data_IF_544137568255
#
_entry.id   IF_544137568255
#
_cell.length_a   1.000
_cell.length_b   1.000
_cell.length_c   1.000
_cell.angle_alpha   90.00
_cell.angle_beta   90.00
_cell.angle_gamma   90.00
#
_symmetry.space_group_name_H-M   'P 1'
#
loop_
_entity.id
_entity.type
_entity.pdbx_description
1 polymer ?
#
# COMPACT_ATOMS: atom_id res chain seq x y z
N UNK A 1 -25.59 -6.02 -23.79
CA UNK A 1 -25.52 -4.74 -23.93
C UNK A 1 -24.61 -4.36 -22.90
N UNK A 2 -23.60 -5.01 -22.48
CA UNK A 2 -23.25 -4.79 -20.76
C UNK A 2 -22.60 -3.03 -20.89
N UNK A 3 -23.15 -2.60 -19.22
CA UNK A 3 -22.49 -1.43 -18.74
C UNK A 3 -20.68 -1.48 -18.63
N UNK A 4 -20.50 -0.35 -18.34
CA UNK A 4 -19.16 -0.47 -17.93
C UNK A 4 -18.66 -0.16 -16.60
N UNK A 5 -18.33 -0.97 -16.32
CA UNK A 5 -17.73 -0.84 -14.80
C UNK A 5 -17.12 0.51 -14.31
N UNK A 6 -18.50 1.33 -13.38
CA UNK A 6 -17.41 2.32 -12.61
C UNK A 6 -18.34 1.93 -11.54
N UNK A 7 -17.07 1.28 -10.99
CA UNK A 7 -17.06 1.15 -9.31
C UNK A 7 -15.65 0.74 -8.44
N UNK A 8 -14.45 1.62 -9.47
CA UNK A 8 -13.32 1.43 -8.33
C UNK A 8 -12.93 2.82 -8.03
N UNK A 9 -13.98 2.94 -6.32
CA UNK A 9 -13.96 4.02 -6.09
C UNK A 9 -12.56 4.38 -5.31
N UNK A 10 -12.01 5.26 -5.80
CA UNK A 10 -10.35 5.73 -5.27
C UNK A 10 -10.61 6.24 -3.82
N UNK A 11 -10.02 6.19 -3.16
CA UNK A 11 -10.29 6.92 -1.62
C UNK A 11 -10.15 8.23 -2.09
N UNK A 12 -11.31 8.63 -1.29
CA UNK A 12 -11.89 10.27 -1.64
C UNK A 12 -10.41 10.59 -0.64
N UNK A 13 -10.09 11.75 -0.80
CA UNK A 13 -9.08 13.21 0.04
C UNK A 13 -9.49 12.66 0.98
N UNK A 14 -10.35 12.80 1.62
CA UNK A 14 -11.10 13.28 2.77
C UNK A 14 -10.25 11.38 3.92
N UNK A 15 -10.47 10.55 3.02
CA UNK A 15 -10.18 9.03 3.44
C UNK A 15 -8.65 8.85 3.51
N UNK A 16 -8.01 9.15 2.11
CA UNK A 16 -6.61 9.44 2.57
C UNK A 16 -5.96 10.11 3.05
N UNK A 17 -6.75 11.30 3.66
CA UNK A 17 -6.06 12.09 4.91
C UNK A 17 -6.66 11.76 6.72
N UNK A 18 -7.48 10.99 6.11
CA UNK A 18 -7.69 10.19 7.92
C UNK A 18 -6.47 8.85 7.93
N UNK A 19 -6.47 8.22 7.09
CA UNK A 19 -5.35 7.30 6.83
C UNK A 19 -3.70 7.70 7.25
N UNK A 20 -3.80 8.78 6.85
CA UNK A 20 -2.86 9.86 6.46
C UNK A 20 -2.17 10.27 8.03
N UNK A 21 -4.01 11.09 8.82
CA UNK A 21 -3.82 11.44 10.18
C UNK A 21 -3.07 10.19 10.99
N UNK A 22 -3.50 8.69 11.10
CA UNK A 22 -3.54 8.36 11.67
C UNK A 22 -2.11 7.53 11.40
N UNK A 23 -1.24 7.19 10.51
CA UNK A 23 0.25 7.06 10.12
C UNK A 23 1.12 7.54 9.79
N UNK A 24 0.60 8.93 9.53
CA UNK A 24 1.97 10.10 8.89
C UNK A 24 3.17 10.58 9.94
N UNK A 25 1.89 10.49 11.26
CA UNK A 25 2.83 11.25 12.69
C UNK A 25 3.71 9.89 12.92
N UNK A 26 3.41 8.92 12.98
CA UNK A 26 4.59 7.62 13.37
C UNK A 26 5.65 7.59 12.39
N UNK A 27 5.51 7.79 11.04
CA UNK A 27 6.94 7.50 10.43
C UNK A 27 7.33 9.08 9.58
N UNK A 28 6.95 10.04 10.16
CA UNK A 28 7.58 11.10 9.75
C UNK A 28 7.17 12.30 8.63
N UNK A 29 6.19 11.64 7.87
CA UNK A 29 5.16 12.30 6.80
C UNK A 29 4.16 13.41 7.42
N UNK A 30 4.81 14.89 7.14
CA UNK A 30 4.40 15.91 7.60
C UNK A 30 3.35 16.40 6.48
N UNK A 31 3.48 15.57 4.91
CA UNK A 31 2.99 16.06 3.69
C UNK A 31 1.98 15.12 3.09
N UNK A 32 0.60 15.10 3.09
CA UNK A 32 -0.14 14.20 2.06
C UNK A 32 0.67 13.78 0.67
N UNK A 33 1.42 14.99 -0.49
CA UNK A 33 2.15 14.96 -1.40
C UNK A 33 2.93 14.14 -1.20
N UNK A 34 4.50 14.19 -0.37
CA UNK A 34 5.36 13.44 -0.04
C UNK A 34 4.98 11.64 0.36
N UNK A 35 4.47 12.03 0.66
CA UNK A 35 3.52 10.70 1.28
C UNK A 35 2.86 9.50 -0.05
N UNK A 36 2.48 10.35 -0.60
CA UNK A 36 1.76 9.80 -2.51
C UNK A 36 3.22 9.91 -3.34
N UNK A 37 4.23 10.39 -3.70
CA UNK A 37 5.36 10.50 -4.42
C UNK A 37 6.43 9.19 -3.78
N UNK A 38 6.83 8.97 -2.12
CA UNK A 38 7.34 8.18 -1.65
C UNK A 38 6.77 6.99 -1.65
N UNK A 39 5.39 6.40 -1.58
CA UNK A 39 5.03 5.33 -1.87
C UNK A 39 4.99 4.96 -3.55
N UNK A 40 4.68 5.77 -4.64
CA UNK A 40 4.51 5.52 -5.83
C UNK A 40 5.95 5.11 -6.28
N UNK A 41 7.11 5.89 -5.32
CA UNK A 41 8.18 5.45 -5.75
C UNK A 41 8.61 3.93 -5.42
N UNK A 42 7.89 3.30 -3.97
CA UNK A 42 8.39 2.32 -3.44
C UNK A 42 7.31 0.70 -4.86
N UNK A 43 6.53 1.85 -5.09
CA UNK A 43 5.62 0.93 -6.08
C UNK A 43 6.78 0.30 -7.23
N UNK A 44 7.54 1.54 -8.05
CA UNK A 44 8.37 1.75 -8.92
C UNK A 44 9.17 0.67 -8.63
N UNK A 45 10.32 0.81 -7.59
CA UNK A 45 11.28 0.33 -7.30
C UNK A 45 11.20 -1.24 -6.24
N UNK A 46 10.08 -1.05 -5.84
CA UNK A 46 9.80 -1.93 -4.96
C UNK A 46 9.43 -3.75 -5.34
N UNK A 47 9.85 -4.60 -4.46
CA UNK A 47 9.39 -5.84 -5.15
C UNK A 47 8.24 -6.17 -4.92
N UNK A 48 7.12 -6.56 -5.68
CA UNK A 48 5.74 -7.01 -6.16
C UNK A 48 5.69 -8.37 -5.16
N UNK A 49 4.98 -8.40 -4.46
CA UNK A 49 4.21 -9.63 -3.89
C UNK A 49 2.82 -9.48 -3.81
N UNK A 50 2.33 -11.03 -2.90
CA UNK A 50 0.73 -10.67 -2.74
C UNK A 50 1.14 -11.56 -1.59
N UNK A 51 -0.77 -11.00 -0.35
CA UNK A 51 -0.53 -11.44 0.69
C UNK A 51 -2.04 -11.52 1.04
N UNK A 52 -2.39 -12.15 2.17
CA UNK A 52 -3.91 -12.02 2.81
C UNK A 52 -3.51 -11.40 3.81
N UNK A 53 -4.71 -10.05 3.73
CA UNK A 53 -4.96 -8.87 4.79
C UNK A 53 -5.92 -9.74 6.49
N UNK A 54 -5.42 -8.96 7.22
CA UNK A 54 -5.96 -9.46 8.37
C UNK A 54 -8.03 -9.53 8.27
N UNK A 55 -8.33 -8.32 7.52
CA UNK A 55 -9.35 -8.24 6.87
C UNK A 55 -9.88 -9.25 6.59
N UNK A 56 -9.10 -10.37 5.99
CA UNK A 56 -9.69 -11.54 4.94
C UNK A 56 -9.57 -10.77 3.49
N UNK A 57 -9.34 -10.21 3.58
CA UNK A 57 -8.95 -9.11 1.54
C UNK A 57 -7.81 -9.80 1.16
N UNK A 58 -7.85 -10.22 -0.05
CA UNK A 58 -6.57 -10.47 -0.76
C UNK A 58 -5.49 -8.95 -1.39
N UNK A 59 -4.17 -8.73 -1.08
CA UNK A 59 -3.41 -7.43 -1.38
C UNK A 59 -2.42 -7.24 -2.09
N UNK A 60 -1.95 -6.69 -2.95
CA UNK A 60 -0.70 -6.22 -3.47
C UNK A 60 0.38 -5.62 -2.49
N UNK A 61 1.28 -6.24 -2.55
CA UNK A 61 2.41 -5.63 -1.80
C UNK A 61 3.61 -5.20 -2.10
N UNK A 62 4.20 -4.04 -1.85
CA UNK A 62 5.54 -3.34 -2.93
C UNK A 62 6.68 -3.65 -1.17
N UNK A 63 7.89 -4.11 -1.41
CA UNK A 63 8.78 -3.42 -0.73
C UNK A 63 9.37 -3.40 -1.22
N UNK A 64 10.45 -2.36 -0.96
CA UNK A 64 11.84 -1.67 -1.52
C UNK A 64 12.65 -2.14 -0.15
N UNK A 65 13.64 -3.29 -0.87
CA UNK A 65 14.77 -3.64 0.57
C UNK A 65 15.92 -2.33 0.66
N UNK A 66 16.00 -1.77 -0.11
CA UNK A 66 17.30 -0.85 -0.18
C UNK A 66 16.65 0.23 1.43
N UNK A 67 15.62 0.85 1.49
CA UNK A 67 15.21 1.64 2.21
C UNK A 67 13.69 1.61 3.08
N UNK A 68 14.05 -0.12 3.08
CA UNK A 68 13.05 -0.47 4.22
C UNK A 68 11.25 -0.12 3.68
N UNK A 69 11.60 0.74 2.38
CA UNK A 69 9.81 0.99 2.49
C UNK A 69 8.90 -0.06 1.99
N UNK A 70 7.62 -0.29 2.56
CA UNK A 70 6.54 -1.09 1.47
C UNK A 70 5.16 -0.31 1.57
N UNK A 71 4.43 -0.70 0.66
CA UNK A 71 3.68 0.02 0.18
C UNK A 71 2.35 -1.49 -0.25
N UNK A 72 0.81 -1.07 0.35
CA UNK A 72 0.26 -1.70 0.26
C UNK A 72 -1.18 -1.65 -0.49
N UNK A 73 -1.34 -2.29 -1.78
CA UNK A 73 -2.64 -1.92 -2.32
C UNK A 73 -3.83 -2.55 -2.75
N UNK A 74 -4.97 -2.54 -3.38
CA UNK A 74 -5.93 -3.54 -3.46
C UNK A 74 -5.27 -4.77 -4.84
N UNK A 75 -6.12 -5.78 -4.59
CA UNK A 75 -6.07 -7.08 -5.37
C UNK A 75 -5.52 -6.72 -7.25
N UNK A 76 -6.36 -5.38 -6.92
CA UNK A 76 -6.44 -4.87 -8.64
C UNK A 76 -5.19 -3.81 -9.24
N UNK A 77 -4.71 -3.32 -8.16
CA UNK A 77 -3.90 -2.42 -7.91
C UNK A 77 -4.00 -1.02 -8.04
N UNK A 78 -5.51 -0.80 -7.81
CA UNK A 78 -5.94 0.43 -8.15
C UNK A 78 -6.60 1.72 -6.68
N UNK A 79 -6.31 0.98 -5.54
CA UNK A 79 -6.10 1.71 -4.62
C UNK A 79 -4.68 1.73 -3.75
N UNK A 80 -4.64 2.41 -3.02
CA UNK A 80 -3.11 2.63 -2.16
C UNK A 80 -3.83 2.56 -0.86
N UNK A 81 -3.87 1.33 0.04
CA UNK A 81 -4.67 1.21 1.53
C UNK A 81 -3.77 1.65 2.09
N UNK A 82 -2.23 1.70 2.23
CA UNK A 82 -1.05 2.13 3.40
C UNK A 82 0.28 2.10 2.61
N UNK A 83 1.38 2.95 3.36
CA UNK A 83 2.65 2.97 2.81
C UNK A 83 3.39 3.50 4.33
N UNK A 84 4.38 2.41 5.14
CA UNK A 84 5.19 2.71 5.70
C UNK A 84 6.62 2.15 5.76
N UNK A 85 7.64 2.38 6.55
CA UNK A 85 8.82 1.67 6.88
C UNK A 85 9.23 0.51 7.70
N UNK A 86 9.25 -0.75 7.21
CA UNK A 86 9.04 -2.14 7.93
C UNK A 86 10.32 -2.86 7.53
N UNK A 87 10.42 -4.36 7.72
CA UNK A 87 11.40 -4.98 7.19
C UNK A 87 11.51 -6.42 6.20
N UNK A 88 12.31 -7.00 5.62
CA UNK A 88 12.19 -8.27 5.06
C UNK A 88 11.49 -8.82 5.51
N UNK A 89 11.55 -9.84 7.19
CA UNK A 89 10.81 -10.33 7.87
C UNK A 89 9.22 -10.07 8.23
N UNK A 90 9.06 -9.20 8.17
CA UNK A 90 7.33 -8.49 8.22
C UNK A 90 6.49 -9.16 7.37
N UNK A 91 6.94 -8.44 6.15
CA UNK A 91 6.26 -8.62 4.57
C UNK A 91 6.44 -10.12 4.37
N UNK A 92 7.59 -11.00 4.83
CA UNK A 92 7.61 -12.28 4.78
C UNK A 92 6.44 -13.17 5.90
N UNK A 93 6.34 -12.38 6.44
CA UNK A 93 5.55 -13.60 7.77
C UNK A 93 4.34 -13.08 7.76
N UNK A 94 3.82 -11.88 6.64
CA UNK A 94 2.32 -12.02 6.24
C UNK A 94 1.76 -13.01 5.90
N UNK A 95 0.46 -13.38 5.88
CA UNK A 95 -0.63 -14.70 5.84
C UNK A 95 -0.57 -15.16 4.17
N UNK A 96 -0.25 -15.69 3.90
CA UNK A 96 -0.12 -16.51 2.27
C UNK A 96 0.72 -15.52 1.62
N UNK A 97 1.87 -14.92 2.15
CA UNK A 97 2.88 -13.91 1.52
C UNK A 97 3.60 -14.90 0.25
N UNK A 98 3.71 -14.06 -1.00
CA UNK A 98 4.72 -14.35 -1.99
C UNK A 98 5.75 -14.20 -2.07
N UNK A 99 6.04 -13.29 -0.81
CA UNK A 99 7.62 -12.20 -1.25
C UNK A 99 8.42 -13.37 -1.17
N UNK A 100 9.86 -13.26 -1.79
CA UNK A 100 10.81 -13.90 -2.33
C UNK A 100 11.98 -14.37 -1.28
#
# INVERSE_FOLDING_TARGET
MSQPADDARSLTIAEFMDHLRRHGLEFGYLDPVEYGESARQTIRDGIRFTFRHESGDDRVGYFNPANDHFTSLSDDESVIFTHFITNETYVRSRQSSTYP
#
